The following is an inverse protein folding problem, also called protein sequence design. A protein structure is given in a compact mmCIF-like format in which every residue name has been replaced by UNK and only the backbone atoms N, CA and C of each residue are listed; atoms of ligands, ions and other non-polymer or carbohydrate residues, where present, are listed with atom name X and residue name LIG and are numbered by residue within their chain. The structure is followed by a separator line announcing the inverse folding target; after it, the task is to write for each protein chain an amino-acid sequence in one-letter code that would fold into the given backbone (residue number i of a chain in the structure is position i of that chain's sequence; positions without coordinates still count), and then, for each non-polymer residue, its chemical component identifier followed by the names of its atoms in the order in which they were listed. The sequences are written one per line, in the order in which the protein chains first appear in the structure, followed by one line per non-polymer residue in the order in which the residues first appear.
data_IF_653094757309
#
_entry.id   IF_653094757309
#
_cell.length_a   1.000
_cell.length_b   1.000
_cell.length_c   1.000
_cell.angle_alpha   90.00
_cell.angle_beta   90.00
_cell.angle_gamma   90.00
#
_symmetry.space_group_name_H-M   'P 1'
#
loop_
_entity.id
_entity.type
_entity.pdbx_description
1 polymer ?
#
# COMPACT_ATOMS: atom_id res chain seq x y z
N UNK A 1 2.04 18.71 -23.53
CA UNK A 1 2.23 19.25 -21.92
C UNK A 1 0.83 18.14 -21.43
N UNK A 2 1.20 17.09 -21.09
CA UNK A 2 0.09 16.36 -20.40
C UNK A 2 -0.03 17.20 -19.00
N UNK A 3 -1.12 17.69 -18.41
CA UNK A 3 -1.59 18.03 -17.66
C UNK A 3 -2.20 17.51 -16.62
N UNK A 4 -1.57 16.89 -15.43
CA UNK A 4 -2.58 16.46 -14.52
C UNK A 4 -2.72 14.98 -14.61
N UNK A 5 -2.02 13.61 -14.70
CA UNK A 5 -2.61 11.94 -14.42
C UNK A 5 -2.68 11.86 -12.94
N UNK A 6 -2.50 12.72 -12.09
CA UNK A 6 -2.68 12.12 -10.74
C UNK A 6 -4.04 12.94 -9.73
N UNK A 7 -4.24 12.37 -9.15
CA UNK A 7 -4.68 13.10 -8.06
C UNK A 7 -4.42 12.58 -6.57
N UNK A 8 -4.47 13.45 -5.15
CA UNK A 8 -4.40 12.66 -3.95
C UNK A 8 -5.63 12.91 -3.51
N UNK A 9 -6.11 11.95 -2.84
CA UNK A 9 -7.12 11.50 -2.11
C UNK A 9 -6.82 11.33 -0.69
N UNK A 10 -7.59 12.21 0.07
CA UNK A 10 -7.36 12.74 1.72
C UNK A 10 -8.26 11.87 2.30
N UNK A 11 -9.92 11.71 1.76
CA UNK A 11 -10.65 11.31 2.07
C UNK A 11 -11.27 10.14 2.36
N UNK A 12 -11.74 9.29 3.15
CA UNK A 12 -12.55 7.86 2.84
C UNK A 12 -13.11 8.12 1.71
N UNK A 13 -14.08 9.01 1.81
CA UNK A 13 -15.52 9.05 0.66
C UNK A 13 -14.80 9.40 -0.68
N UNK A 14 -13.98 10.09 -0.70
CA UNK A 14 -13.52 10.07 -1.98
C UNK A 14 -12.27 9.19 -2.84
N UNK A 15 -11.61 8.60 -1.77
CA UNK A 15 -11.20 7.37 -2.29
C UNK A 15 -12.17 5.95 -2.92
N UNK A 16 -13.52 5.74 -2.14
CA UNK A 16 -14.36 4.45 -2.21
C UNK A 16 -14.75 4.72 -3.83
N UNK A 17 -15.38 6.59 -3.49
CA UNK A 17 -15.90 7.01 -4.74
C UNK A 17 -15.29 6.13 -5.98
N UNK A 18 -13.95 7.28 -6.01
CA UNK A 18 -13.35 7.42 -7.53
C UNK A 18 -12.89 5.74 -7.43
N UNK A 19 -12.59 4.75 -6.54
CA UNK A 19 -12.93 3.38 -6.63
C UNK A 19 -13.28 2.55 -7.28
N UNK A 20 -15.10 2.87 -6.72
CA UNK A 20 -16.45 2.26 -7.02
C UNK A 20 -16.41 2.53 -8.71
N UNK A 21 -16.13 3.92 -9.00
CA UNK A 21 -16.80 4.56 -10.22
C UNK A 21 -15.20 3.75 -11.49
N UNK A 22 -14.46 3.52 -10.82
CA UNK A 22 -13.44 3.03 -11.93
C UNK A 22 -13.36 2.00 -12.11
N UNK A 23 -13.74 0.82 -10.74
CA UNK A 23 -14.41 -0.28 -10.92
C UNK A 23 -15.53 -0.92 -11.78
N UNK A 24 -16.20 0.12 -11.99
CA UNK A 24 -17.25 -0.36 -12.78
C UNK A 24 -16.70 -0.12 -14.33
N UNK A 25 -15.68 1.07 -14.57
CA UNK A 25 -15.22 1.12 -15.89
C UNK A 25 -14.08 -0.05 -16.60
N UNK A 26 -14.00 -1.22 -15.37
CA UNK A 26 -12.76 -1.95 -16.07
C UNK A 26 -13.48 -2.78 -17.26
N UNK A 27 -12.49 -2.88 -18.38
CA UNK A 27 -12.56 -4.01 -19.50
C UNK A 27 -11.56 -4.86 -19.78
N UNK A 28 -10.59 -4.73 -19.09
CA UNK A 28 -9.23 -5.75 -19.37
C UNK A 28 -9.20 -6.21 -18.38
N UNK A 29 -8.70 -5.46 -16.71
CA UNK A 29 -7.86 -6.28 -15.99
C UNK A 29 -7.57 -5.26 -14.41
N UNK A 30 -8.01 -6.10 -13.42
CA UNK A 30 -8.10 -5.60 -12.38
C UNK A 30 -7.06 -6.38 -11.64
N UNK A 31 -6.01 -5.61 -11.05
CA UNK A 31 -4.88 -6.19 -10.40
C UNK A 31 -4.68 -5.65 -8.79
N UNK A 32 -4.78 -6.15 -7.75
CA UNK A 32 -5.34 -5.63 -6.27
C UNK A 32 -4.22 -6.56 -5.40
N UNK A 33 -4.22 -5.77 -4.79
CA UNK A 33 -3.21 -5.99 -3.39
C UNK A 33 -3.44 -5.13 -2.52
N UNK A 34 -4.22 -5.94 -1.07
CA UNK A 34 -4.58 -5.07 -0.18
C UNK A 34 -4.27 -5.66 1.27
N UNK A 35 -3.92 -4.90 2.25
CA UNK A 35 -3.62 -5.08 3.72
C UNK A 35 -4.92 -5.72 4.62
N UNK A 36 -5.52 -4.77 4.32
CA UNK A 36 -7.07 -5.50 5.48
C UNK A 36 -7.87 -5.03 3.72
N UNK A 37 -8.95 -6.01 4.34
CA UNK A 37 -10.10 -5.89 3.22
C UNK A 37 -11.19 -6.63 4.56
N UNK A 38 -12.45 -5.96 4.95
CA UNK A 38 -13.13 -6.05 5.80
C UNK A 38 -14.56 -6.44 5.45
N UNK A 39 -15.45 -7.22 6.23
CA UNK A 39 -16.85 -7.61 5.49
C UNK A 39 -17.42 -6.11 6.02
N UNK A 40 -18.72 -5.60 5.19
CA UNK A 40 -19.66 -4.95 5.82
C UNK A 40 -20.24 -4.12 4.44
N UNK A 41 -20.83 -3.04 4.19
CA UNK A 41 -21.39 -2.79 3.13
C UNK A 41 -20.79 -1.78 2.38
N UNK A 42 -19.27 -1.68 2.24
CA UNK A 42 -18.44 -0.99 1.68
C UNK A 42 -17.64 -2.60 1.41
N UNK A 43 -17.37 -3.29 2.17
CA UNK A 43 -17.03 -4.64 1.69
C UNK A 43 -17.58 -5.48 0.67
N UNK A 44 -18.78 -5.42 0.82
CA UNK A 44 -19.89 -6.17 -0.31
C UNK A 44 -19.96 -5.58 -0.90
N UNK A 45 -19.90 -4.13 -1.74
CA UNK A 45 -20.10 -3.60 -2.75
C UNK A 45 -18.69 -3.46 -3.41
N UNK A 46 -17.24 -3.58 -2.75
CA UNK A 46 -16.29 -3.93 -3.52
C UNK A 46 -16.28 -5.31 -4.00
N UNK A 47 -17.20 -6.43 -3.11
CA UNK A 47 -16.85 -7.67 -3.40
C UNK A 47 -17.97 -7.81 -5.37
N UNK A 48 -18.78 -7.55 -4.64
CA UNK A 48 -19.72 -7.63 -5.68
C UNK A 48 -19.28 -6.86 -7.07
N UNK A 49 -18.26 -5.97 -7.00
CA UNK A 49 -17.68 -5.16 -8.51
C UNK A 49 -16.54 -6.14 -8.95
N UNK A 50 -16.56 -6.97 -8.17
CA UNK A 50 -15.44 -7.55 -8.13
C UNK A 50 -15.81 -9.41 -8.86
N UNK A 51 -17.27 -9.64 -8.29
CA UNK A 51 -17.80 -10.23 -9.31
C UNK A 51 -18.14 -10.19 -10.45
N UNK A 52 -19.05 -8.92 -10.32
CA UNK A 52 -19.10 -8.60 -11.92
C UNK A 52 -18.07 -8.54 -13.14
N UNK A 53 -16.76 -7.99 -12.46
CA UNK A 53 -15.75 -8.09 -13.66
C UNK A 53 -15.60 -9.16 -13.90
N UNK A 54 -15.44 -10.26 -13.13
CA UNK A 54 -14.91 -11.65 -13.26
C UNK A 54 -16.15 -12.61 -13.97
N UNK A 55 -17.23 -12.35 -14.00
CA UNK A 55 -18.10 -12.64 -14.74
C UNK A 55 -18.57 -11.91 -16.37
N UNK A 56 -18.07 -11.32 -16.52
CA UNK A 56 -17.73 -10.02 -17.74
C UNK A 56 -16.36 -10.67 -18.07
N UNK A 57 -15.37 -11.71 -17.93
CA UNK A 57 -14.75 -11.96 -18.62
C UNK A 57 -13.45 -11.01 -18.21
N UNK A 58 -13.79 -10.38 -17.24
CA UNK A 58 -12.43 -9.24 -17.07
C UNK A 58 -11.34 -10.41 -16.12
N UNK A 59 -10.05 -9.69 -16.52
CA UNK A 59 -8.92 -10.56 -15.41
C UNK A 59 -8.91 -9.92 -14.20
N UNK A 60 -9.33 -10.47 -13.20
CA UNK A 60 -9.63 -10.28 -11.51
C UNK A 60 -8.23 -10.53 -10.85
N UNK A 61 -7.25 -10.34 -10.41
CA UNK A 61 -6.40 -11.10 -9.65
C UNK A 61 -6.51 -9.76 -8.22
N UNK A 62 -6.84 -10.56 -7.11
CA UNK A 62 -7.13 -9.99 -5.69
C UNK A 62 -5.81 -10.98 -4.68
N UNK A 63 -4.91 -9.96 -4.11
CA UNK A 63 -4.17 -10.45 -3.37
C UNK A 63 -4.51 -10.06 -1.82
N UNK A 64 -4.84 -10.80 -0.57
CA UNK A 64 -5.12 -9.91 0.74
C UNK A 64 -3.98 -10.20 1.52
N UNK A 65 -3.80 -9.94 2.86
CA UNK A 65 -2.62 -10.30 4.00
C UNK A 65 -3.40 -10.98 5.41
N UNK A 66 -3.44 -12.20 5.06
CA UNK A 66 -4.47 -12.86 6.53
C UNK A 66 -4.23 -12.26 7.73
N UNK A 67 -3.33 -11.25 8.27
CA UNK A 67 -3.30 -10.75 9.25
C UNK A 67 -3.82 -9.53 9.35
N UNK A 68 -3.94 -8.59 8.36
CA UNK A 68 -4.69 -7.73 7.96
C UNK A 68 -6.47 -7.60 7.52
N UNK A 69 -6.55 -9.14 7.10
CA UNK A 69 -7.84 -9.27 7.14
C UNK A 69 -8.27 -10.70 7.93
N UNK A 70 -7.88 -10.57 8.90
CA UNK A 70 -7.94 -11.96 10.15
C UNK A 70 -9.80 -11.93 10.46
N UNK A 71 -10.19 -11.03 10.28
CA UNK A 71 -11.63 -11.15 10.48
C UNK A 71 -12.84 -11.57 9.60
N UNK A 72 -12.37 -11.45 8.46
CA UNK A 72 -13.20 -11.22 7.54
C UNK A 72 -13.27 -12.92 7.14
N UNK A 73 -14.44 -13.06 6.66
CA UNK A 73 -14.61 -15.02 6.89
C UNK A 73 -14.15 -15.66 5.49
N UNK A 74 -13.83 -16.80 5.10
CA UNK A 74 -13.66 -17.11 4.36
C UNK A 74 -14.66 -17.74 3.18
N UNK A 75 -15.79 -17.20 3.45
CA UNK A 75 -17.25 -17.58 2.86
C UNK A 75 -17.22 -15.97 2.02
N UNK A 76 -16.50 -15.43 2.40
CA UNK A 76 -16.28 -13.70 1.78
C UNK A 76 -15.09 -14.27 0.43
N UNK A 77 -14.16 -14.45 0.61
CA UNK A 77 -13.51 -15.00 -0.73
C UNK A 77 -13.75 -16.04 -1.53
N UNK A 78 -14.48 -16.99 -1.15
CA UNK A 78 -14.51 -18.52 -1.93
C UNK A 78 -16.20 -17.85 -2.71
N UNK A 79 -16.78 -17.09 -2.33
CA UNK A 79 -17.78 -16.34 -3.60
C UNK A 79 -17.39 -15.27 -4.63
N UNK A 80 -15.99 -14.74 -4.06
CA UNK A 80 -15.72 -14.05 -5.07
C UNK A 80 -14.54 -15.03 -6.20
N UNK A 81 -13.86 -15.87 -5.54
CA UNK A 81 -13.60 -16.85 -6.25
C UNK A 81 -13.95 -18.06 -7.13
N UNK A 82 -15.69 -18.43 -6.63
CA UNK A 82 -16.51 -19.44 -7.48
C UNK A 82 -17.26 -18.28 -8.35
N UNK A 83 -17.33 -16.83 -8.35
CA UNK A 83 -17.41 -16.08 -9.94
C UNK A 83 -16.52 -16.14 -10.69
N UNK A 84 -14.98 -16.55 -10.29
CA UNK A 84 -14.10 -16.79 -11.23
C UNK A 84 -12.69 -15.46 -11.26
N UNK A 85 -13.32 -15.17 -9.55
CA UNK A 85 -11.76 -14.14 -9.12
C UNK A 85 -10.43 -14.85 -8.72
N UNK A 86 -9.04 -14.67 -9.26
CA UNK A 86 -8.19 -15.22 -9.06
C UNK A 86 -7.86 -14.90 -7.74
N UNK A 87 -7.54 -15.60 -6.55
CA UNK A 87 -7.47 -14.93 -5.42
C UNK A 87 -6.09 -15.07 -4.57
N UNK A 88 -5.25 -14.67 -3.97
CA UNK A 88 -3.92 -15.45 -3.23
C UNK A 88 -3.68 -14.85 -1.87
N UNK A 89 -4.45 -15.56 -0.85
CA UNK A 89 -4.08 -15.17 0.66
C UNK A 89 -2.71 -15.35 0.95
N UNK A 90 -2.12 -13.90 1.34
CA UNK A 90 -0.54 -13.86 1.59
C UNK A 90 -0.51 -14.28 3.02
N UNK A 91 0.31 -15.22 3.46
CA UNK A 91 0.94 -15.92 4.68
C UNK A 91 -0.05 -16.24 5.52
N UNK A 92 -1.31 -16.89 5.33
CA UNK A 92 -2.17 -17.47 5.71
C UNK A 92 -1.94 -17.34 7.16
N UNK A 93 -2.75 -17.12 8.62
CA UNK A 93 -2.23 -16.98 10.06
C UNK A 93 -3.31 -18.08 10.85
N UNK A 94 -4.40 -18.46 10.09
CA UNK A 94 -5.33 -19.21 10.21
C UNK A 94 -5.09 -20.58 10.49
N UNK A 95 -4.48 -20.99 11.69
CA UNK A 95 -3.79 -22.46 11.99
C UNK A 95 -5.09 -23.59 11.08
N UNK A 96 -6.25 -23.85 11.22
CA UNK A 96 -6.85 -24.79 10.99
C UNK A 96 -6.92 -24.45 8.94
N UNK A 97 -6.73 -23.54 8.22
CA UNK A 97 -6.41 -23.30 6.78
C UNK A 97 -4.50 -23.54 6.64
N UNK A 98 -4.07 -23.42 7.29
CA UNK A 98 -2.36 -23.49 7.32
C UNK A 98 -1.77 -25.12 7.79
N UNK A 99 -1.26 -25.55 7.03
CA UNK A 99 -0.84 -27.08 6.79
C UNK A 99 1.13 -26.69 7.68
N UNK A 100 1.38 -25.61 7.39
CA UNK A 100 2.76 -25.22 7.18
C UNK A 100 3.26 -24.92 8.46
N UNK A 101 4.47 -25.21 9.31
CA UNK A 101 4.94 -25.33 10.62
C UNK A 101 4.53 -24.09 11.15
N UNK A 102 4.23 -23.45 12.28
CA UNK A 102 3.86 -21.83 13.19
C UNK A 102 5.27 -21.27 13.00
N UNK A 103 5.37 -19.74 11.46
CA UNK A 103 6.40 -19.71 11.84
C UNK A 103 6.05 -18.48 12.26
N UNK A 104 6.74 -17.76 13.51
CA UNK A 104 6.82 -16.39 14.04
C UNK A 104 7.57 -15.50 12.70
N UNK A 105 8.04 -15.71 12.46
CA UNK A 105 8.81 -14.63 11.14
C UNK A 105 8.08 -14.20 10.26
N UNK A 106 6.56 -15.76 9.79
CA UNK A 106 5.51 -15.09 8.92
C UNK A 106 4.81 -13.99 9.63
N UNK A 107 4.45 -14.03 11.24
CA UNK A 107 3.67 -13.02 11.23
C UNK A 107 4.64 -11.67 11.39
N UNK A 108 5.65 -11.54 11.49
CA UNK A 108 6.43 -10.26 11.26
C UNK A 108 6.67 -9.72 9.42
N UNK A 109 6.24 -10.68 8.59
CA UNK A 109 6.35 -10.61 7.46
C UNK A 109 5.57 -10.42 6.46
N UNK A 110 4.89 -9.63 6.95
CA UNK A 110 3.42 -9.02 6.25
C UNK A 110 3.09 -8.08 5.00
N UNK A 111 2.47 -8.44 3.97
CA UNK A 111 2.56 -7.81 2.76
C UNK A 111 1.25 -6.42 3.20
N UNK A 112 2.17 -5.38 3.61
CA UNK A 112 1.28 -3.71 3.88
C UNK A 112 1.02 -3.32 2.40
N UNK A 113 1.53 -3.44 1.36
CA UNK A 113 1.26 -2.74 0.49
C UNK A 113 -0.79 -2.76 -0.11
N UNK A 114 -0.82 -1.63 -0.17
CA UNK A 114 -2.26 -1.36 -0.99
C UNK A 114 -2.20 -0.49 -2.44
N UNK A 115 -2.05 -1.26 -2.92
CA UNK A 115 -1.90 -1.06 -4.80
C UNK A 115 -2.97 -1.74 -5.77
N UNK A 116 -3.86 -0.86 -6.38
CA UNK A 116 -4.52 -1.14 -7.61
C UNK A 116 -4.42 -1.02 -8.45
N UNK A 117 -4.73 -1.59 -9.38
CA UNK A 117 -4.42 -1.42 -10.97
C UNK A 117 -5.48 -2.07 -11.80
N UNK A 118 -5.80 -1.10 -12.46
CA UNK A 118 -7.15 -1.11 -13.49
C UNK A 118 -6.51 -0.84 -15.02
N UNK A 119 -6.18 -2.28 -15.91
CA UNK A 119 -6.44 -1.42 -17.38
C UNK A 119 -5.19 -0.93 -18.15
N UNK A 120 -4.42 -1.79 -16.73
CA UNK A 120 -2.56 -1.33 -17.14
C UNK A 120 -2.15 -0.01 -17.32
N UNK A 121 -3.46 0.97 -16.82
CA UNK A 121 -3.29 2.50 -17.24
C UNK A 121 -3.79 2.97 -15.95
N UNK A 122 -4.81 2.76 -15.07
CA UNK A 122 -5.41 3.87 -13.77
C UNK A 122 -4.26 2.84 -12.97
N UNK A 123 -4.69 3.13 -11.84
CA UNK A 123 -3.38 2.92 -10.66
C UNK A 123 -4.12 3.62 -8.91
N UNK A 124 -4.25 2.95 -7.83
CA UNK A 124 -3.93 3.72 -6.63
C UNK A 124 -3.00 3.27 -6.19
N UNK A 125 -1.93 3.76 -5.08
CA UNK A 125 -1.11 3.56 -4.27
C UNK A 125 -1.22 4.41 -3.46
N UNK A 126 -1.03 4.08 -1.96
CA UNK A 126 -1.03 4.30 -0.98
C UNK A 126 -1.72 3.75 1.02
N UNK A 127 -2.12 4.45 1.93
CA UNK A 127 -2.55 3.88 2.87
C UNK A 127 -4.10 3.50 3.07
N UNK A 128 -4.96 3.67 2.38
CA UNK A 128 -6.05 3.51 2.47
C UNK A 128 -6.64 1.78 2.29
N UNK A 129 -7.12 1.41 3.14
CA UNK A 129 -7.98 -0.03 2.99
C UNK A 129 -9.45 -0.21 2.66
N UNK A 130 -10.03 -1.24 2.97
CA UNK A 130 -11.32 -1.61 2.39
C UNK A 130 -11.92 -2.39 3.54
N UNK A 131 -12.86 -1.05 3.79
CA UNK A 131 -13.99 -1.66 4.98
C UNK A 131 -14.45 -0.48 5.78
N UNK A 132 -15.95 -0.63 6.64
CA UNK A 132 -16.21 0.34 7.01
C UNK A 132 -15.02 1.34 8.43
N UNK A 133 -14.85 0.57 9.37
CA UNK A 133 -13.47 1.11 10.31
C UNK A 133 -12.73 2.05 9.26
N UNK A 134 -12.32 2.01 8.32
CA UNK A 134 -11.84 3.27 7.66
C UNK A 134 -12.22 4.41 7.57
N UNK A 135 -13.77 4.86 7.12
CA UNK A 135 -14.80 5.70 7.13
C UNK A 135 -13.60 7.15 8.27
N UNK A 136 -13.24 6.76 9.13
CA UNK A 136 -12.80 7.79 10.15
C UNK A 136 -11.07 8.00 10.31
N UNK A 137 -10.52 7.24 9.10
CA UNK A 137 -9.39 7.35 9.59
C UNK A 137 -8.72 8.08 8.44
N UNK A 138 -7.83 9.11 8.97
CA UNK A 138 -7.10 9.71 8.18
C UNK A 138 -5.69 9.51 7.47
N UNK A 139 -5.72 9.36 6.23
CA UNK A 139 -4.66 8.62 5.49
C UNK A 139 -4.96 9.37 3.62
N UNK A 140 -3.66 8.73 3.00
CA UNK A 140 -3.61 9.09 2.25
C UNK A 140 -3.83 8.39 0.99
N UNK A 141 -4.01 8.29 -0.22
CA UNK A 141 -4.51 7.73 -1.24
C UNK A 141 -4.37 8.19 -2.77
N UNK A 142 -3.04 7.69 -3.56
CA UNK A 142 -2.88 8.56 -5.00
C UNK A 142 -3.29 7.76 -5.64
N UNK A 143 -4.09 8.28 -6.45
CA UNK A 143 -5.18 7.89 -7.82
C UNK A 143 -3.95 8.46 -8.97
N UNK A 144 -3.63 7.91 -9.88
CA UNK A 144 -3.20 7.84 -11.29
C UNK A 144 -3.22 7.58 -12.66
N UNK A 145 -2.54 7.57 -13.36
CA UNK A 145 -3.17 7.39 -14.94
C UNK A 145 -1.67 7.26 -15.87
N UNK A 146 -1.35 6.46 -16.77
CA UNK A 146 -0.17 5.95 -17.32
C UNK A 146 1.19 5.65 -16.39
N UNK A 147 2.09 6.71 -16.49
CA UNK A 147 3.09 6.74 -16.21
C UNK A 147 3.31 6.82 -14.31
N UNK A 148 3.79 5.96 -13.50
CA UNK A 148 4.61 4.78 -13.63
C UNK A 148 3.85 3.38 -13.51
N UNK A 149 2.78 3.15 -14.17
CA UNK A 149 2.01 1.95 -13.87
C UNK A 149 3.09 0.78 -14.91
N UNK A 150 3.42 0.34 -15.42
CA UNK A 150 4.31 -0.48 -16.03
C UNK A 150 4.92 -0.73 -15.02
N UNK A 151 5.76 0.16 -13.60
CA UNK A 151 6.60 -0.45 -12.54
C UNK A 151 6.11 -0.63 -11.71
N UNK A 152 4.46 -0.45 -11.16
CA UNK A 152 3.62 -0.72 -10.57
C UNK A 152 3.55 -2.28 -11.26
N UNK A 153 2.88 -2.62 -11.79
CA UNK A 153 2.96 -4.03 -12.37
C UNK A 153 3.73 -5.23 -12.11
N UNK A 154 4.89 -4.40 -12.47
CA UNK A 154 6.21 -5.06 -11.99
C UNK A 154 6.64 -5.35 -10.44
N UNK A 155 6.02 -4.61 -10.18
CA UNK A 155 5.76 -4.40 -7.92
C UNK A 155 4.94 -5.69 -7.93
N UNK A 156 3.70 -5.23 -8.68
CA UNK A 156 2.29 -6.52 -8.51
C UNK A 156 2.99 -8.15 -8.25
N UNK A 157 3.35 -8.44 -9.58
CA UNK A 157 3.73 -9.53 -10.61
C UNK A 157 4.48 -10.24 -9.49
N UNK A 158 5.60 -9.15 -8.59
CA UNK A 158 6.96 -10.36 -8.03
C UNK A 158 6.32 -10.49 -6.83
N UNK A 159 5.10 -10.21 -6.22
CA UNK A 159 4.58 -10.52 -4.87
C UNK A 159 3.64 -11.95 -5.83
N UNK A 160 2.66 -12.06 -6.48
CA UNK A 160 1.92 -12.16 -7.20
C UNK A 160 2.36 -13.92 -7.74
N UNK A 161 3.49 -13.90 -8.34
CA UNK A 161 4.40 -14.97 -9.04
C UNK A 161 5.24 -15.43 -7.87
N UNK A 162 5.28 -15.29 -6.79
CA UNK A 162 6.18 -15.42 -5.78
C UNK A 162 7.43 -15.66 -6.25
N UNK A 163 7.87 -14.87 -7.68
CA UNK A 163 9.73 -14.96 -7.97
C UNK A 163 10.40 -13.88 -7.19
N UNK A 164 11.18 -14.53 -7.18
CA UNK A 164 12.62 -14.00 -6.36
C UNK A 164 13.18 -13.15 -7.29
N UNK A 165 12.53 -12.01 -7.78
CA UNK A 165 12.81 -11.09 -8.86
C UNK A 165 14.49 -9.90 -8.20
N UNK A 166 15.30 -10.06 -8.65
CA UNK A 166 16.17 -9.03 -7.84
C UNK A 166 16.00 -8.05 -7.99
N UNK A 167 16.27 -6.78 -7.07
CA UNK A 167 15.93 -5.55 -7.46
C UNK A 167 16.62 -4.81 -8.72
N UNK A 168 16.26 -4.64 -9.92
CA UNK A 168 17.04 -3.68 -10.98
C UNK A 168 16.96 -2.13 -10.14
N UNK A 169 17.37 -1.81 -8.91
CA UNK A 169 17.15 -0.07 -8.88
C UNK A 169 17.92 0.82 -9.30
N UNK A 170 16.94 0.63 -11.02
CA UNK A 170 17.85 1.58 -11.76
C UNK A 170 17.81 3.15 -11.36
N UNK A 171 18.37 3.55 -10.74
CA UNK A 171 18.77 5.25 -10.84
C UNK A 171 19.05 5.41 -11.74
N UNK A 172 17.92 5.81 -13.04
CA UNK A 172 18.27 6.62 -14.59
C UNK A 172 18.50 7.99 -13.87
N UNK A 173 18.49 8.43 -15.01
CA UNK A 173 19.02 9.84 -15.04
C UNK A 173 17.71 10.49 -15.00
N UNK A 174 17.13 11.40 -14.01
CA UNK A 174 15.83 11.49 -14.14
C UNK A 174 14.95 12.92 -14.16
N UNK A 175 14.29 12.74 -15.54
CA UNK A 175 13.89 14.06 -16.41
C UNK A 175 12.90 14.67 -14.97
N UNK A 176 13.01 15.90 -15.19
CA UNK A 176 11.88 16.78 -14.34
C UNK A 176 10.52 16.57 -14.34
N UNK A 177 10.23 16.17 -13.00
CA UNK A 177 8.87 15.60 -12.84
C UNK A 177 8.69 14.41 -13.01
N UNK A 178 9.62 13.27 -13.50
CA UNK A 178 9.16 11.94 -13.32
C UNK A 178 8.77 11.24 -11.75
N UNK A 179 8.11 9.96 -11.82
CA UNK A 179 7.42 9.52 -10.75
C UNK A 179 8.57 8.25 -10.69
N UNK A 180 8.77 8.00 -9.50
CA UNK A 180 9.59 6.12 -9.43
C UNK A 180 8.80 5.63 -7.96
N UNK A 181 8.85 4.39 -8.69
CA UNK A 181 8.17 3.30 -7.94
C UNK A 181 9.13 3.06 -6.55
N UNK A 182 9.53 3.04 -5.85
CA UNK A 182 10.38 2.78 -4.78
C UNK A 182 9.65 1.05 -3.55
N UNK A 183 9.86 -0.19 -4.26
CA UNK A 183 9.50 -0.99 -3.95
C UNK A 183 10.34 -1.67 -2.55
N UNK A 184 9.86 -2.72 -1.57
CA UNK A 184 10.43 -3.07 -0.14
C UNK A 184 9.94 -4.50 -0.03
N UNK A 185 11.57 -4.89 0.14
CA UNK A 185 11.33 -6.87 0.28
C UNK A 185 11.89 -7.15 1.54
N UNK A 186 11.76 -7.86 2.15
CA UNK A 186 12.55 -8.48 3.49
C UNK A 186 14.28 -9.01 2.49
N UNK A 187 13.91 -9.23 1.35
CA UNK A 187 15.31 -9.80 0.80
C UNK A 187 15.95 -8.50 0.11
N UNK A 188 15.48 -7.32 0.31
CA UNK A 188 16.59 -5.97 0.09
C UNK A 188 17.39 -5.33 1.08
N UNK A 189 18.39 -5.95 1.49
CA UNK A 189 19.51 -5.43 1.99
C UNK A 189 19.81 -4.28 2.43
N UNK A 190 19.57 -3.22 1.19
CA UNK A 190 20.08 -1.98 1.34
C UNK A 190 18.45 -0.97 1.71
N UNK A 191 17.72 -1.57 2.12
CA UNK A 191 16.33 -0.63 2.60
C UNK A 191 16.57 0.29 1.79
N UNK A 192 15.84 0.23 0.24
CA UNK A 192 15.64 1.60 -0.91
C UNK A 192 14.80 2.62 -0.25
N UNK A 193 13.52 2.32 0.02
CA UNK A 193 12.65 3.61 0.96
C UNK A 193 13.55 4.21 2.03
N UNK A 194 14.00 3.66 2.83
CA UNK A 194 15.04 4.23 4.00
C UNK A 194 16.08 5.52 3.17
N UNK A 195 16.38 4.52 2.13
CA UNK A 195 17.59 5.53 1.74
C UNK A 195 16.87 6.69 0.82
N UNK A 196 15.88 6.45 0.21
CA UNK A 196 15.12 7.36 -0.48
C UNK A 196 14.68 8.59 1.06
N UNK A 197 14.09 8.29 1.59
CA UNK A 197 13.72 9.01 2.64
C UNK A 197 14.78 9.95 3.01
N UNK A 198 16.19 9.44 3.43
CA UNK A 198 17.38 10.42 4.26
C UNK A 198 18.04 10.93 3.34
N UNK A 199 17.83 10.58 1.55
CA UNK A 199 18.40 11.43 0.34
C UNK A 199 17.16 12.73 0.30
N UNK A 200 16.49 12.46 0.34
CA UNK A 200 15.51 13.64 0.18
C UNK A 200 15.87 14.58 1.07
N UNK A 201 15.30 14.38 2.90
CA UNK A 201 15.39 15.40 3.59
C UNK A 201 17.23 15.81 3.78
N UNK A 202 18.09 15.19 3.29
CA UNK A 202 19.22 15.64 2.89
C UNK A 202 19.16 16.85 1.61
N UNK A 203 18.53 16.73 0.95
CA UNK A 203 18.57 17.37 -0.03
C UNK A 203 17.53 18.47 -0.38
N UNK A 204 16.35 18.48 0.82
CA UNK A 204 15.86 19.41 0.81
C UNK A 204 16.16 20.83 1.32
N UNK A 205 15.24 22.40 1.07
CA UNK A 205 16.03 23.25 0.85
C UNK A 205 15.02 24.33 1.77
N UNK A 206 13.45 23.69 1.61
CA UNK A 206 12.72 24.47 2.31
C UNK A 206 11.73 24.29 3.48
N UNK A 207 11.06 23.31 3.03
CA UNK A 207 10.27 21.96 3.88
C UNK A 207 10.29 20.52 3.68
N UNK A 208 9.89 19.76 5.13
CA UNK A 208 10.20 18.49 5.20
C UNK A 208 8.81 18.23 6.16
N UNK A 209 7.81 17.72 5.60
CA UNK A 209 6.38 17.27 6.13
C UNK A 209 6.17 16.03 6.15
N UNK A 210 6.17 15.40 7.09
CA UNK A 210 6.06 13.88 7.60
C UNK A 210 4.68 13.32 8.26
N UNK A 211 3.96 12.78 7.49
CA UNK A 211 2.81 12.35 8.20
C UNK A 211 3.14 11.02 8.24
N UNK A 212 2.93 10.15 9.62
CA UNK A 212 2.85 8.37 10.00
C UNK A 212 2.51 7.94 10.68
N UNK A 213 1.50 6.83 10.70
CA UNK A 213 0.68 6.21 11.98
C UNK A 213 1.80 5.78 13.01
N UNK A 214 3.38 5.30 12.59
CA UNK A 214 4.11 4.85 13.56
C UNK A 214 5.00 5.42 13.50
N UNK A 215 5.53 5.92 14.33
CA UNK A 215 6.77 6.87 14.46
C UNK A 215 7.60 6.33 15.09
N UNK A 216 8.49 5.20 14.58
CA UNK A 216 9.69 4.58 15.04
C UNK A 216 10.81 4.69 14.07
N UNK A 217 11.35 6.06 13.93
CA UNK A 217 12.51 6.40 13.22
C UNK A 217 13.87 5.49 13.82
N UNK A 218 14.52 5.23 13.07
CA UNK A 218 16.19 5.20 13.27
C UNK A 218 17.07 6.04 13.07
N UNK A 219 18.14 6.18 14.23
CA UNK A 219 19.05 7.25 14.59
C UNK A 219 19.38 7.68 13.09
N UNK A 220 19.73 7.42 12.07
CA UNK A 220 20.43 7.88 11.04
C UNK A 220 18.60 8.75 10.10
N UNK A 221 18.10 8.36 10.39
CA UNK A 221 16.71 9.27 10.24
C UNK A 221 16.37 10.69 10.63
N UNK A 222 16.36 10.52 12.10
CA UNK A 222 16.39 11.78 13.18
C UNK A 222 17.99 12.54 13.51
N UNK A 223 19.27 11.75 12.70
CA UNK A 223 20.08 12.42 12.34
C UNK A 223 20.11 13.41 11.06
N UNK A 224 19.11 12.95 10.09
CA UNK A 224 19.00 13.70 9.14
C UNK A 224 17.76 14.72 8.74
N UNK A 225 16.55 14.23 9.87
CA UNK A 225 15.93 15.61 9.90
C UNK A 225 16.52 16.73 10.86
N UNK A 226 17.40 16.56 11.77
CA UNK A 226 18.02 17.49 12.54
C UNK A 226 18.72 17.76 11.89
N UNK A 227 19.42 17.26 11.15
CA UNK A 227 20.80 18.34 10.21
C UNK A 227 19.60 19.50 8.97
N UNK A 228 18.51 18.50 8.67
CA UNK A 228 17.74 19.72 7.89
C UNK A 228 16.98 21.03 8.61
N UNK A 229 16.71 20.29 9.85
CA UNK A 229 16.44 21.57 10.83
C UNK A 229 17.60 22.75 11.20
N UNK A 230 18.77 22.28 11.30
CA UNK A 230 20.21 22.93 11.38
C UNK A 230 19.97 24.02 10.29
N UNK A 231 19.88 23.45 8.96
CA UNK A 231 19.78 24.34 7.59
C UNK A 231 18.82 25.13 7.27
N UNK A 232 18.06 25.72 8.53
CA UNK A 232 17.00 26.35 8.36
C UNK A 232 15.44 26.03 7.24
N UNK A 233 15.55 24.32 7.49
CA UNK A 233 14.19 24.00 7.10
C UNK A 233 13.00 23.76 7.91
N UNK A 234 12.10 24.13 7.45
CA UNK A 234 10.98 23.60 8.05
C UNK A 234 10.55 22.10 8.57
N UNK A 235 10.79 21.67 9.40
CA UNK A 235 10.78 20.33 9.77
C UNK A 235 9.80 19.88 10.46
N UNK A 236 8.74 19.02 10.11
CA UNK A 236 6.62 19.12 11.09
C UNK A 236 6.97 17.68 10.46
N UNK A 237 6.81 16.88 12.01
CA UNK A 237 6.10 15.25 12.28
C UNK A 237 4.68 15.44 12.41
N UNK A 238 3.83 14.85 11.83
CA UNK A 238 2.42 14.70 12.60
C UNK A 238 2.36 13.23 12.75
N UNK A 239 2.09 13.12 13.71
CA UNK A 239 1.66 11.21 14.27
C UNK A 239 0.35 11.27 15.05
N UNK A 240 -0.57 10.09 14.85
CA UNK A 240 -1.94 9.56 16.10
C UNK A 240 -1.48 10.70 17.68
N UNK A 241 -2.31 10.82 17.90
CA UNK A 241 -1.99 11.08 19.47
C UNK A 241 -2.21 9.59 20.32
N UNK A 242 -3.17 8.59 20.37
CA UNK A 242 -2.81 7.01 20.15
C UNK A 242 -3.30 6.44 19.17
N UNK A 243 -2.45 5.32 19.12
CA UNK A 243 -1.49 4.49 18.05
C UNK A 243 -2.96 3.59 18.24
N UNK A 244 -3.56 2.86 16.98
CA UNK A 244 -4.46 1.43 17.04
C UNK A 244 -2.90 0.38 17.66
N UNK A 245 -1.86 0.63 17.54
CA UNK A 245 -1.11 -0.42 18.12
C UNK A 245 -0.07 -0.15 19.20
N UNK A 246 -1.07 -0.50 20.45
CA UNK A 246 -0.38 0.55 21.72
C UNK A 246 1.19 0.20 22.12
N UNK A 247 1.71 -0.80 21.29
CA UNK A 247 3.46 -1.19 21.44
C UNK A 247 3.98 -0.24 20.99
N UNK A 248 3.59 0.67 19.71
CA UNK A 248 4.04 1.35 18.98
C UNK A 248 4.06 2.69 19.75
N UNK A 249 2.96 3.34 20.32
CA UNK A 249 2.95 4.31 21.19
C UNK A 249 4.63 4.19 22.13
N UNK A 250 4.70 3.06 22.98
CA UNK A 250 5.77 3.13 24.12
C UNK A 250 7.17 2.70 22.81
N UNK A 251 6.92 2.41 21.60
CA UNK A 251 8.25 2.50 20.91
C UNK A 251 8.40 4.01 20.29
N UNK A 252 7.70 4.72 20.05
CA UNK A 252 7.90 5.66 19.41
C UNK A 252 8.00 7.08 20.67
N UNK A 253 7.95 7.27 21.48
CA UNK A 253 8.30 8.12 23.01
C UNK A 253 9.69 8.19 23.04
N UNK A 254 10.80 7.64 22.78
CA UNK A 254 12.25 7.45 22.86
C UNK A 254 12.94 8.78 21.80
N UNK A 255 11.79 8.65 20.68
CA UNK A 255 12.11 9.39 19.14
C UNK A 255 11.61 10.78 19.48
N UNK A 256 10.75 10.83 20.73
CA UNK A 256 9.58 12.46 20.64
C UNK A 256 10.36 13.31 21.77
N UNK A 257 10.90 12.88 22.84
CA UNK A 257 11.81 13.63 23.42
C UNK A 257 13.31 14.07 22.64
#
# INVERSE_FOLDING_TARGET
MQKENISILTTADGFYSSLFDDLRKVEESALIQMYCIEEGDIGEEFKQLLIKLARKKVVVQLMYDSFGSFFTSAGYFDEMESAGVSIIEYHPVNPRKTRAPFSVHRLFRRNHRKLIIFDKSTYYIGGMNIGERFLDWEDIMIRGRGAPVDDLIASFQKVWERKSVKPKIRFKEMAKGAIHVCDSSPKYQNYPIKRLYISAIKKSRKRVWIAQAYFIPRRKLIKAMIHAAKRGVDVRVIIPDSSDVKLVDLASWPALK
#
